data_IF_353175746512
#
_entry.id   IF_353175746512
#
_cell.length_a   1.000
_cell.length_b   1.000
_cell.length_c   1.000
_cell.angle_alpha   90.00
_cell.angle_beta   90.00
_cell.angle_gamma   90.00
#
_symmetry.space_group_name_H-M   'P 1'
#
loop_
_entity.id
_entity.type
_entity.pdbx_description
1 polymer ?
#
# COMPACT_ATOMS: atom_id res chain seq x y z
N UNK A 1 -24.66 3.98 -10.47
CA UNK A 1 -23.74 3.29 -11.16
C UNK A 1 -22.30 4.24 -11.42
N UNK A 2 -21.51 4.35 -10.26
CA UNK A 2 -20.32 5.46 -10.45
C UNK A 2 -19.59 5.06 -11.62
N UNK A 3 -19.95 6.28 -12.77
CA UNK A 3 -18.77 5.84 -13.69
C UNK A 3 -17.40 5.82 -13.75
N UNK A 4 -16.29 4.98 -14.01
CA UNK A 4 -15.14 5.54 -13.32
C UNK A 4 -14.48 6.38 -14.38
N UNK A 5 -13.87 7.23 -14.01
CA UNK A 5 -13.26 8.20 -15.14
C UNK A 5 -12.57 7.48 -16.49
N UNK A 6 -12.56 7.96 -17.92
CA UNK A 6 -12.00 7.37 -19.16
C UNK A 6 -11.08 7.76 -19.27
N UNK A 7 -10.51 8.90 -19.23
CA UNK A 7 -9.30 9.43 -19.03
C UNK A 7 -9.16 10.61 -18.09
N UNK A 8 -7.48 11.12 -18.42
CA UNK A 8 -6.85 11.53 -16.93
C UNK A 8 -8.02 13.55 -16.69
N UNK A 9 -8.22 13.96 -17.92
CA UNK A 9 -9.24 14.87 -17.38
C UNK A 9 -10.28 14.68 -16.58
N UNK A 10 -11.28 13.55 -16.75
CA UNK A 10 -12.53 13.14 -15.88
C UNK A 10 -11.84 12.88 -14.74
N UNK A 11 -10.26 12.44 -14.55
CA UNK A 11 -10.63 11.87 -13.21
C UNK A 11 -9.65 13.35 -12.44
N UNK A 12 -9.27 14.06 -13.44
CA UNK A 12 -9.24 15.22 -12.36
C UNK A 12 -10.36 16.15 -12.00
N UNK A 13 -11.56 16.01 -13.14
CA UNK A 13 -12.65 16.26 -12.31
C UNK A 13 -13.47 15.98 -11.43
N UNK A 14 -13.29 14.36 -11.21
CA UNK A 14 -13.95 13.75 -10.31
C UNK A 14 -13.42 14.30 -8.94
N UNK A 15 -12.51 15.51 -8.51
CA UNK A 15 -11.86 15.65 -7.52
C UNK A 15 -10.58 14.75 -6.72
N UNK A 16 -10.18 13.52 -7.41
CA UNK A 16 -8.96 13.07 -7.32
C UNK A 16 -7.99 14.15 -7.71
N UNK A 17 -7.15 13.54 -6.23
CA UNK A 17 -6.00 14.48 -5.92
C UNK A 17 -4.67 13.52 -6.11
N UNK A 18 -4.22 13.59 -6.73
CA UNK A 18 -2.31 13.17 -6.73
C UNK A 18 -1.42 12.81 -5.19
N UNK A 19 -1.36 12.10 -5.45
CA UNK A 19 -0.44 12.22 -3.72
C UNK A 19 0.98 10.89 -3.99
N UNK A 20 1.78 11.19 -3.04
CA UNK A 20 2.78 10.60 -3.27
C UNK A 20 2.99 8.98 -2.73
N UNK A 21 3.07 8.04 -3.72
CA UNK A 21 2.97 6.47 -3.68
C UNK A 21 3.82 5.79 -2.29
N UNK A 22 4.50 6.09 -1.38
CA UNK A 22 5.14 6.44 -0.23
C UNK A 22 4.63 6.47 0.79
N UNK A 23 3.52 7.70 0.62
CA UNK A 23 2.51 8.23 1.58
C UNK A 23 1.02 6.92 1.12
N UNK A 24 0.88 7.30 0.29
CA UNK A 24 -0.10 6.32 -0.27
C UNK A 24 -0.15 4.90 0.46
N UNK A 25 0.85 4.42 -0.09
CA UNK A 25 1.19 2.47 0.67
C UNK A 25 1.31 2.79 1.92
N UNK A 26 1.81 3.70 3.03
CA UNK A 26 2.11 3.72 4.17
C UNK A 26 0.36 3.96 5.11
N UNK A 27 -0.20 4.88 4.18
CA UNK A 27 -1.47 5.10 4.76
C UNK A 27 -2.79 3.97 4.38
N UNK A 28 -2.19 3.39 3.61
CA UNK A 28 -3.07 1.98 3.02
C UNK A 28 -3.10 0.73 4.19
N UNK A 29 -1.45 0.69 4.31
CA UNK A 29 -1.21 -0.35 5.60
C UNK A 29 -1.52 -0.14 6.67
N UNK A 30 -1.38 1.32 7.14
CA UNK A 30 -1.82 1.45 8.16
C UNK A 30 -3.57 0.92 9.00
N UNK A 31 -4.13 1.55 7.87
CA UNK A 31 -5.67 1.07 7.88
C UNK A 31 -5.78 -0.15 8.05
N UNK A 32 -4.95 -1.03 7.13
CA UNK A 32 -4.90 -2.84 7.43
C UNK A 32 -4.99 -3.48 8.57
N UNK A 33 -3.53 -2.72 8.82
CA UNK A 33 -3.01 -3.20 10.24
C UNK A 33 -3.86 -2.73 11.32
N UNK A 34 -4.42 -1.70 11.15
CA UNK A 34 -5.51 -1.47 12.80
C UNK A 34 -6.56 -2.27 12.42
N UNK A 35 -7.40 -2.61 10.99
CA UNK A 35 -8.62 -3.61 11.13
C UNK A 35 -8.16 -5.40 11.36
N UNK A 36 -6.57 -5.41 11.77
CA UNK A 36 -5.82 -6.78 12.09
C UNK A 36 -6.26 -7.76 11.01
N UNK A 37 -5.88 -7.22 9.74
CA UNK A 37 -6.20 -8.31 8.52
C UNK A 37 -4.76 -8.87 8.17
N UNK A 38 -5.29 -9.98 7.55
CA UNK A 38 -3.88 -10.86 7.31
C UNK A 38 -3.10 -9.59 5.93
N UNK A 39 -2.26 -9.34 6.53
CA UNK A 39 -1.41 -8.07 5.65
C UNK A 39 -0.40 -8.73 4.09
N UNK A 40 -0.32 -10.36 4.71
CA UNK A 40 0.33 -10.80 3.28
C UNK A 40 -0.15 -12.09 3.15
N UNK A 41 -1.38 -12.24 2.97
CA UNK A 41 -2.62 -13.56 2.60
C UNK A 41 -1.57 -13.79 1.52
N UNK A 42 -1.34 -15.63 1.45
CA UNK A 42 -0.27 -16.40 1.03
C UNK A 42 1.18 -16.47 0.93
N UNK A 43 1.93 -15.87 1.60
CA UNK A 43 3.28 -15.89 1.85
C UNK A 43 3.21 -16.80 3.48
N UNK A 44 4.10 -17.83 3.15
CA UNK A 44 4.30 -18.76 4.52
C UNK A 44 5.66 -18.69 4.56
N UNK A 45 5.95 -19.10 5.71
CA UNK A 45 7.59 -19.21 6.93
C UNK A 45 8.26 -18.25 6.36
N UNK A 46 7.60 -16.71 6.51
CA UNK A 46 8.50 -15.83 6.43
C UNK A 46 8.62 -14.42 7.64
N UNK A 47 7.59 -15.21 8.86
CA UNK A 47 7.14 -14.44 9.70
C UNK A 47 7.37 -13.70 10.97
N UNK A 48 8.92 -14.70 10.94
CA UNK A 48 10.12 -13.96 11.81
C UNK A 48 10.90 -13.79 11.00
N UNK A 49 11.15 -13.52 9.53
CA UNK A 49 12.35 -12.84 9.18
C UNK A 49 11.73 -11.68 7.96
N UNK A 50 11.25 -12.20 7.10
CA UNK A 50 10.90 -10.81 5.76
C UNK A 50 9.29 -10.07 6.44
N UNK A 51 8.88 -10.25 6.52
CA UNK A 51 7.68 -10.22 6.90
C UNK A 51 7.64 -9.10 8.01
N UNK A 52 8.27 -8.94 9.19
CA UNK A 52 8.15 -7.70 10.09
C UNK A 52 9.66 -6.83 9.26
N UNK A 53 10.44 -7.24 8.58
CA UNK A 53 11.37 -6.12 7.84
C UNK A 53 10.34 -5.66 7.11
N UNK A 54 9.61 -6.10 5.86
CA UNK A 54 8.83 -5.19 4.98
C UNK A 54 7.73 -4.13 5.53
N UNK A 55 6.93 -5.12 6.67
CA UNK A 55 6.30 -3.90 7.87
C UNK A 55 6.90 -2.92 8.42
N UNK A 56 8.05 -2.58 8.52
CA UNK A 56 9.03 -1.63 9.23
C UNK A 56 9.42 -0.72 8.17
N UNK A 57 9.70 -0.95 7.31
CA UNK A 57 10.15 -0.31 5.68
C UNK A 57 8.99 0.37 5.17
N UNK A 58 7.96 -0.17 5.18
CA UNK A 58 6.47 0.37 5.21
C UNK A 58 5.85 1.50 5.43
N UNK A 59 5.97 0.95 7.19
CA UNK A 59 5.61 2.14 8.31
C UNK A 59 6.37 3.21 7.97
N UNK A 60 7.69 2.80 7.70
CA UNK A 60 9.60 4.18 7.55
C UNK A 60 9.26 4.85 6.54
N UNK A 61 8.34 4.23 5.22
CA UNK A 61 8.39 4.60 3.83
C UNK A 61 9.64 5.05 3.12
N UNK A 62 10.36 3.81 3.76
CA UNK A 62 11.76 3.46 3.23
C UNK A 62 12.02 2.56 1.92
N UNK A 63 12.54 2.60 1.09
CA UNK A 63 12.98 2.21 0.36
C UNK A 63 13.58 0.69 0.18
N UNK A 64 12.87 -0.51 -0.88
CA UNK A 64 13.49 -1.52 -0.10
C UNK A 64 14.25 -2.52 -1.78
N UNK A 65 14.84 -3.18 -1.30
CA UNK A 65 15.50 -4.27 -2.94
C UNK A 65 15.11 -5.23 -2.12
N UNK A 66 14.73 -6.00 -2.95
CA UNK A 66 14.75 -7.40 -3.22
C UNK A 66 15.57 -8.33 -3.61
N UNK A 67 16.28 -9.15 -2.55
CA UNK A 67 16.99 -9.96 -3.59
C UNK A 67 16.88 -11.60 -3.72
N UNK A 68 17.10 -12.51 -4.82
CA UNK A 68 16.48 -13.98 -5.13
C UNK A 68 17.95 -14.87 -4.96
#
# INVERSE_FOLDING_TARGET
>A
MTTRPDNLRDLKQSGWQSRDVKTELRENFTKQLAQSSDLFPGILGYDDTVIPEITLALLAEHDMLFLG
#
